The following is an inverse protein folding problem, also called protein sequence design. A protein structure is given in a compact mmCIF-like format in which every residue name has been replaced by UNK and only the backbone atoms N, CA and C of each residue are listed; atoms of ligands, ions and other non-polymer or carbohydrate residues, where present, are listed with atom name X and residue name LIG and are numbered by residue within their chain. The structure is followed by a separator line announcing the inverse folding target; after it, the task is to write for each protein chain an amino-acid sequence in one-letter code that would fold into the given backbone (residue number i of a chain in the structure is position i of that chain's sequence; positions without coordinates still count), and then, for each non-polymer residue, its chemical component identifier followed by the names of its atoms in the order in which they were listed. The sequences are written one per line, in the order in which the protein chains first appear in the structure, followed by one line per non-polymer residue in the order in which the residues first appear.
data_IF_018417815308
#
_entry.id   IF_018417815308
#
_cell.length_a   1.000
_cell.length_b   1.000
_cell.length_c   1.000
_cell.angle_alpha   90.00
_cell.angle_beta   90.00
_cell.angle_gamma   90.00
#
_symmetry.space_group_name_H-M   'P 1'
#
loop_
_entity.id
_entity.type
_entity.pdbx_description
1 polymer ?
#
# COMPACT_ATOMS: atom_id res chain seq x y z
N UNK A 1 9.00 0.25 11.56
CA UNK A 1 9.72 1.64 11.03
C UNK A 1 8.64 2.41 10.35
N UNK A 2 8.20 3.33 10.87
CA UNK A 2 6.81 3.95 9.78
C UNK A 2 7.05 4.90 8.52
N UNK A 3 6.21 4.61 7.30
CA UNK A 3 6.59 4.90 6.05
C UNK A 3 5.25 5.91 5.50
N UNK A 4 5.99 6.92 4.86
CA UNK A 4 4.55 7.66 4.24
C UNK A 4 5.03 7.53 2.87
N UNK A 5 4.39 7.59 1.88
CA UNK A 5 3.72 7.52 0.27
C UNK A 5 2.62 8.21 -0.46
N UNK A 6 3.21 9.54 -1.21
CA UNK A 6 2.13 9.89 -1.50
C UNK A 6 1.88 9.30 -3.15
N UNK A 7 0.28 8.85 -2.81
CA UNK A 7 -0.15 8.80 -4.22
C UNK A 7 -0.37 9.37 -5.15
N UNK A 8 -0.30 8.63 -6.72
CA UNK A 8 -0.45 9.43 -7.95
C UNK A 8 -1.68 8.63 -9.10
N UNK A 9 -2.20 9.61 -9.69
CA UNK A 9 -3.28 8.84 -10.42
C UNK A 9 -4.58 7.92 -9.63
N UNK A 10 -4.72 8.19 -8.17
CA UNK A 10 -5.58 7.44 -7.77
C UNK A 10 -7.06 8.35 -7.10
N UNK A 11 -7.54 8.17 -6.19
CA UNK A 11 -8.27 8.96 -5.41
C UNK A 11 -8.09 9.35 -4.09
N UNK A 12 -6.98 8.45 -3.49
CA UNK A 12 -6.55 8.71 -2.25
C UNK A 12 -5.24 9.21 -2.73
N UNK A 13 -4.72 10.42 -1.44
CA UNK A 13 -3.59 10.87 -1.70
C UNK A 13 -2.18 10.57 -0.61
N UNK A 14 -2.31 9.88 0.00
CA UNK A 14 -1.24 9.17 0.70
C UNK A 14 -1.39 8.17 1.61
N UNK A 15 -0.54 7.18 1.85
CA UNK A 15 -0.13 6.17 2.36
C UNK A 15 0.57 6.00 3.58
N UNK A 16 -0.21 5.95 4.68
CA UNK A 16 0.74 6.05 5.79
C UNK A 16 1.08 4.31 6.19
N UNK A 17 1.81 3.51 6.58
CA UNK A 17 2.29 2.30 6.96
C UNK A 17 3.43 1.75 7.71
N UNK A 18 3.08 0.65 8.38
CA UNK A 18 4.40 0.43 9.20
C UNK A 18 4.98 -0.81 8.98
N UNK A 19 6.32 -1.10 8.89
CA UNK A 19 6.95 -2.72 8.53
C UNK A 19 7.82 -2.61 9.40
N UNK A 20 7.52 -3.86 10.28
CA UNK A 20 8.86 -4.36 11.15
C UNK A 20 9.05 -5.86 10.99
N UNK A 21 10.54 -6.11 10.82
CA UNK A 21 10.83 -7.49 10.27
C UNK A 21 10.06 -8.26 9.04
N UNK A 22 9.93 -6.93 8.06
CA UNK A 22 9.58 -7.83 6.70
C UNK A 22 8.13 -7.69 6.97
N UNK A 23 7.17 -7.65 7.99
CA UNK A 23 5.87 -7.84 8.46
C UNK A 23 4.79 -6.02 8.49
N UNK A 24 3.73 -6.47 7.60
CA UNK A 24 3.01 -5.33 7.28
C UNK A 24 2.65 -5.13 8.97
N UNK A 25 2.92 -3.87 9.56
CA UNK A 25 2.24 -3.89 10.86
C UNK A 25 0.61 -2.67 11.37
N UNK A 26 0.56 -1.73 9.63
CA UNK A 26 -0.39 -0.86 9.83
C UNK A 26 -0.13 -0.54 8.47
N UNK A 27 -1.48 0.05 7.73
CA UNK A 27 -2.03 0.99 6.80
C UNK A 27 -2.92 1.98 6.77
N UNK A 28 -2.22 2.71 6.42
CA UNK A 28 -3.57 3.64 6.95
C UNK A 28 -3.82 4.49 5.45
N UNK A 29 -4.61 4.96 4.57
CA UNK A 29 -5.03 5.48 3.76
C UNK A 29 -5.58 7.22 3.62
N UNK A 30 -5.05 8.15 3.22
CA UNK A 30 -5.53 9.03 3.20
C UNK A 30 -6.35 9.95 1.99
N UNK A 31 -8.21 9.85 1.98
CA UNK A 31 -8.46 9.77 1.08
C UNK A 31 -9.22 8.91 0.13
N UNK A 32 -9.70 8.79 -0.84
CA UNK A 32 -10.70 7.45 -1.94
C UNK A 32 -11.71 7.03 -1.30
N UNK A 33 -11.76 5.87 -1.76
CA UNK A 33 -12.81 4.97 -1.39
C UNK A 33 -12.63 4.38 -0.14
N UNK A 34 -13.34 4.92 0.78
CA UNK A 34 -13.21 4.54 2.07
C UNK A 34 -13.45 3.28 2.60
N UNK A 35 -14.48 2.25 2.43
CA UNK A 35 -15.01 0.82 2.78
C UNK A 35 -13.63 0.06 2.25
N UNK A 36 -13.46 0.25 0.35
CA UNK A 36 -12.34 -0.47 0.09
C UNK A 36 -10.97 -0.17 0.67
N UNK A 37 -10.45 0.85 1.11
CA UNK A 37 -9.48 1.43 1.78
C UNK A 37 -9.21 0.74 3.37
N UNK A 38 -10.12 0.84 3.53
CA UNK A 38 -10.33 -0.08 4.95
C UNK A 38 -10.12 -1.62 4.88
N UNK A 39 -10.95 -2.13 4.12
CA UNK A 39 -10.47 -3.66 3.63
C UNK A 39 -9.08 -4.03 4.39
N UNK A 40 -8.58 -3.23 2.36
CA UNK A 40 -6.90 -3.71 1.92
C UNK A 40 -6.32 -3.40 3.73
N UNK A 41 -6.64 -2.63 4.27
CA UNK A 41 -5.87 -1.99 5.38
C UNK A 41 -5.98 -3.19 6.78
N UNK A 42 -6.59 -3.69 6.85
CA UNK A 42 -7.18 -4.83 7.42
C UNK A 42 -6.40 -6.33 7.25
N UNK A 43 -7.00 -6.26 5.63
CA UNK A 43 -6.19 -7.74 5.26
C UNK A 43 -4.67 -7.42 5.36
N UNK A 44 -3.82 -6.32 5.13
CA UNK A 44 -2.41 -6.09 5.13
C UNK A 44 -1.50 -6.54 6.31
N UNK A 45 -2.34 -6.15 7.66
CA UNK A 45 -1.53 -6.18 8.58
C UNK A 45 -1.58 -7.40 9.04
N UNK A 46 -0.22 -7.92 9.18
CA UNK A 46 0.41 -9.50 9.54
C UNK A 46 0.91 -10.22 8.53
N UNK A 47 0.41 -9.63 6.96
CA UNK A 47 1.13 -9.81 5.86
C UNK A 47 3.45 -9.63 5.55
N UNK A 48 3.67 -10.59 5.28
CA UNK A 48 5.05 -10.64 4.56
C UNK A 48 4.50 -9.30 3.54
N UNK A 49 5.70 -8.23 3.54
CA UNK A 49 5.34 -6.93 2.95
C UNK A 49 5.48 -7.25 1.82
N UNK A 50 6.53 -7.57 1.59
CA UNK A 50 6.79 -8.71 0.11
C UNK A 50 5.49 -9.46 -0.82
N UNK A 51 5.02 -10.51 -0.13
CA UNK A 51 3.97 -11.18 -0.57
C UNK A 51 2.52 -10.09 -0.81
N UNK A 52 2.77 -9.55 -0.21
CA UNK A 52 1.62 -7.87 -0.11
C UNK A 52 1.77 -7.59 -1.03
N UNK A 53 3.27 -6.79 -1.52
CA UNK A 53 3.43 -6.10 -2.63
C UNK A 53 3.24 -6.75 -3.67
N UNK A 54 3.40 -7.87 -4.13
CA UNK A 54 3.84 -9.07 -5.17
C UNK A 54 1.77 -9.72 -5.28
N UNK A 55 1.30 -8.93 -4.71
CA UNK A 55 -0.20 -9.30 -5.05
C UNK A 55 -0.89 -8.54 -5.38
N UNK A 56 -0.65 -7.00 -5.03
CA UNK A 56 -1.65 -6.10 -5.26
C UNK A 56 -0.72 -5.11 -6.51
N UNK A 57 0.36 -5.54 -7.28
CA UNK A 57 0.98 -4.64 -8.32
C UNK A 57 0.05 -5.52 -9.21
N UNK A 58 0.08 -3.82 -9.95
CA UNK A 58 -0.22 -3.97 -11.57
C UNK A 58 -1.61 -4.34 -11.44
N UNK A 59 -2.78 -3.85 -10.18
CA UNK A 59 -3.95 -3.77 -10.15
C UNK A 59 -4.15 -2.33 -10.72
N UNK A 60 -5.26 -2.41 -11.74
CA UNK A 60 -5.99 -0.90 -12.13
C UNK A 60 -7.10 -0.96 -11.60
N UNK A 61 -7.68 0.55 -11.48
CA UNK A 61 -8.60 0.76 -11.62
C UNK A 61 -9.07 1.28 -12.38
N UNK A 62 -10.42 0.94 -13.08
CA UNK A 62 -11.29 1.23 -14.00
C UNK A 62 -9.98 1.68 -15.49
N UNK A 63 -10.27 2.89 -16.25
CA UNK A 63 -9.09 3.05 -17.38
C UNK A 63 -8.27 3.81 -16.82
N UNK A 64 -7.62 3.86 -15.42
CA UNK A 64 -6.53 4.41 -14.87
C UNK A 64 -5.16 3.72 -15.10
N UNK A 65 -4.14 3.90 -15.14
CA UNK A 65 -2.87 3.32 -15.13
C UNK A 65 -2.65 2.35 -14.16
N UNK A 66 -2.92 2.32 -12.88
CA UNK A 66 -2.78 2.39 -11.32
C UNK A 66 -4.24 2.35 -10.65
N UNK A 67 -3.83 1.87 -8.96
CA UNK A 67 -5.25 2.15 -8.05
C UNK A 67 -4.21 1.95 -7.25
N UNK A 68 -5.32 2.46 -6.03
CA UNK A 68 -4.62 2.39 -4.72
C UNK A 68 -4.04 1.18 -4.15
N UNK A 69 -4.36 0.07 -4.40
CA UNK A 69 -3.82 -1.12 -4.07
C UNK A 69 -2.55 -1.33 -4.98
N UNK A 70 -2.52 -1.25 -6.08
CA UNK A 70 -1.37 -1.13 -7.02
C UNK A 70 0.14 0.19 -6.18
N UNK A 71 -0.58 1.60 -5.77
CA UNK A 71 0.27 2.45 -5.14
C UNK A 71 1.01 1.97 -4.09
N UNK A 72 -0.12 1.17 -2.84
CA UNK A 72 0.53 0.28 -1.98
C UNK A 72 1.54 -0.53 -2.29
N UNK A 73 1.39 -1.52 -3.43
CA UNK A 73 2.43 -2.36 -3.82
C UNK A 73 3.99 -1.68 -4.06
N UNK A 74 3.86 -0.03 -4.82
CA UNK A 74 4.89 0.59 -5.13
C UNK A 74 5.28 1.26 -3.90
N UNK A 75 4.74 1.77 -2.79
CA UNK A 75 5.29 2.25 -1.76
C UNK A 75 5.76 0.91 -0.58
N UNK A 76 5.06 -0.26 -1.01
CA UNK A 76 6.09 -1.46 -0.19
C UNK A 76 7.10 -1.71 -0.81
N UNK A 77 7.58 -1.72 -1.98
CA UNK A 77 8.74 -2.39 -3.03
C UNK A 77 9.87 -0.98 -2.54
N UNK A 78 9.23 -0.20 -2.67
CA UNK A 78 10.55 1.27 -1.94
C UNK A 78 10.65 1.30 -0.73
N UNK A 79 10.23 0.66 0.39
CA UNK A 79 10.54 1.13 1.68
C UNK A 79 11.12 -0.48 1.91
N UNK A 80 10.88 -1.64 1.28
CA UNK A 80 12.03 -2.73 1.26
C UNK A 80 12.89 -2.53 0.98
N UNK A 81 13.10 -1.89 -0.17
CA UNK A 81 14.70 -1.53 -0.88
C UNK A 81 15.35 -0.39 0.00
N UNK A 82 14.61 0.33 0.65
CA UNK A 82 15.34 1.39 1.95
C UNK A 82 15.81 0.76 2.79
N UNK A 83 15.55 -0.75 3.19
CA UNK A 83 15.75 -1.37 4.66
C UNK A 83 16.79 -1.95 4.05
N UNK A 84 17.81 -2.60 2.83
CA UNK A 84 18.61 -2.85 2.97
C UNK A 84 19.57 -2.67 3.66
#
# INVERSE_FOLDING_TARGET
MHYEYRTRGTCSTKIDFEIEDGIVKSVAYTGGCNGNLQGISRLAVGMPAKELADKLRGIRCGMKETSCPDQLAKALDRALAEEK
#
